data_IF_324901988141
#
_entry.id   IF_324901988141
#
_cell.length_a   1.000
_cell.length_b   1.000
_cell.length_c   1.000
_cell.angle_alpha   90.00
_cell.angle_beta   90.00
_cell.angle_gamma   90.00
#
_symmetry.space_group_name_H-M   'P 1'
#
loop_
_entity.id
_entity.type
_entity.pdbx_description
1 polymer ?
#
# COMPACT_ATOMS: atom_id res chain seq x y z
N UNK A 1 12.24 -16.27 -11.48
CA UNK A 1 13.31 -15.42 -10.64
C UNK A 1 14.20 -16.02 -10.10
N UNK A 2 15.10 -15.37 -9.75
CA UNK A 2 16.64 -15.66 -9.27
C UNK A 2 16.35 -15.35 -7.80
N UNK A 3 17.04 -15.83 -7.00
CA UNK A 3 17.19 -15.75 -5.51
C UNK A 3 17.18 -14.59 -4.84
N UNK A 4 17.91 -13.62 -5.44
CA UNK A 4 18.10 -12.15 -4.83
C UNK A 4 16.90 -11.38 -5.45
N UNK A 5 16.88 -11.82 -6.32
CA UNK A 5 15.04 -11.04 -6.24
C UNK A 5 13.87 -11.29 -6.24
N UNK A 6 13.45 -12.54 -5.75
CA UNK A 6 13.18 -13.22 -4.34
C UNK A 6 13.09 -12.93 -3.10
N UNK A 7 14.15 -12.66 -2.75
CA UNK A 7 14.56 -11.88 -1.44
C UNK A 7 14.20 -9.95 -1.32
N UNK A 8 14.45 -9.29 -2.34
CA UNK A 8 14.04 -7.92 -3.06
C UNK A 8 12.86 -8.05 -3.08
N UNK A 9 11.82 -8.75 -3.39
CA UNK A 9 10.52 -8.52 -3.37
C UNK A 9 9.78 -8.86 -2.20
N UNK A 10 10.65 -9.56 -1.62
CA UNK A 10 9.90 -9.80 -0.17
C UNK A 10 10.37 -8.59 0.86
N UNK A 11 11.27 -8.06 1.08
CA UNK A 11 12.16 -7.06 1.94
C UNK A 11 11.21 -5.66 1.24
N UNK A 12 10.85 -5.44 -0.01
CA UNK A 12 9.83 -4.23 -0.61
C UNK A 12 8.44 -4.37 -0.34
N UNK A 13 7.78 -6.15 0.02
CA UNK A 13 6.42 -6.30 -0.10
C UNK A 13 6.39 -6.37 1.82
N UNK A 14 7.30 -6.72 2.39
CA UNK A 14 7.32 -5.80 3.82
C UNK A 14 7.42 -4.24 3.91
N UNK A 15 8.34 -3.74 3.36
CA UNK A 15 8.22 -2.46 3.66
C UNK A 15 7.05 -1.17 3.18
N UNK A 16 6.42 -1.95 2.14
CA UNK A 16 5.05 -1.57 1.70
C UNK A 16 3.95 -1.95 2.59
N UNK A 17 3.82 -2.98 3.13
CA UNK A 17 2.91 -2.89 4.27
C UNK A 17 2.95 -2.16 5.70
N UNK A 18 4.41 -2.25 5.87
CA UNK A 18 4.08 -1.22 6.91
C UNK A 18 3.90 0.31 6.03
N UNK A 19 4.52 0.92 5.56
CA UNK A 19 3.68 2.60 4.88
C UNK A 19 2.52 2.49 4.85
N UNK A 20 1.37 0.65 4.18
CA UNK A 20 0.17 1.25 4.20
C UNK A 20 -0.36 1.38 5.47
N UNK A 21 0.02 0.67 6.87
CA UNK A 21 -0.41 0.91 8.12
C UNK A 21 -0.34 2.30 8.40
N UNK A 22 1.21 2.97 8.42
CA UNK A 22 1.22 4.18 8.53
C UNK A 22 -0.08 5.37 7.61
N UNK A 23 0.08 4.85 7.20
CA UNK A 23 -1.10 5.59 6.38
C UNK A 23 -2.56 5.46 6.00
N UNK A 24 -3.17 4.27 6.90
CA UNK A 24 -4.21 3.79 7.28
C UNK A 24 -4.45 5.05 8.98
N UNK A 25 -3.17 5.06 9.36
CA UNK A 25 -3.74 6.04 10.63
C UNK A 25 -3.27 7.08 10.60
N UNK A 26 -2.61 7.75 9.45
CA UNK A 26 -2.84 9.08 9.12
C UNK A 26 -4.34 9.34 8.00
N UNK A 27 -4.68 8.57 8.02
CA UNK A 27 -6.54 8.74 7.21
C UNK A 27 -7.33 8.88 8.17
N UNK A 28 -7.29 7.85 9.56
CA UNK A 28 -8.26 7.95 10.64
C UNK A 28 -7.89 8.98 11.16
N UNK A 29 -6.83 9.50 11.74
CA UNK A 29 -6.74 10.50 12.24
C UNK A 29 -7.36 12.29 11.50
N UNK A 30 -7.04 12.12 10.27
CA UNK A 30 -7.52 13.05 9.51
C UNK A 30 -9.15 12.85 8.82
N UNK A 31 -9.57 12.11 9.37
CA UNK A 31 -11.23 11.23 9.24
C UNK A 31 -11.78 11.85 10.80
N UNK A 32 -11.38 11.56 11.92
CA UNK A 32 -12.13 11.56 13.23
C UNK A 32 -11.51 12.64 13.78
N UNK A 33 -10.57 13.23 13.47
CA UNK A 33 -10.17 14.26 14.53
C UNK A 33 -9.62 15.41 13.89
N UNK A 34 -8.51 15.34 12.89
CA UNK A 34 -8.54 16.76 12.00
C UNK A 34 -9.52 16.76 10.59
N UNK A 35 -10.51 17.94 10.65
CA UNK A 35 -11.19 18.49 9.42
C UNK A 35 -10.44 18.71 8.35
N UNK A 36 -9.26 18.41 7.69
CA UNK A 36 -7.99 18.34 7.08
C UNK A 36 -8.38 17.48 5.64
N UNK A 37 -9.66 17.93 4.99
CA UNK A 37 -9.55 16.63 3.88
C UNK A 37 -9.30 16.88 2.88
N UNK A 38 -7.92 17.38 2.59
CA UNK A 38 -7.49 17.74 1.63
C UNK A 38 -5.92 16.80 2.01
N UNK A 39 -5.54 16.94 3.09
CA UNK A 39 -4.30 15.96 3.37
C UNK A 39 -5.08 14.60 3.88
N UNK A 40 -6.51 13.96 4.26
CA UNK A 40 -6.80 12.60 4.01
C UNK A 40 -6.79 12.53 3.04
N UNK A 41 -7.18 13.20 1.81
CA UNK A 41 -7.26 12.44 0.22
C UNK A 41 -5.64 12.21 -0.21
N UNK A 42 -4.86 13.27 0.40
CA UNK A 42 -3.77 12.84 0.09
C UNK A 42 -2.71 11.35 0.32
N UNK A 43 -3.03 11.18 1.25
CA UNK A 43 -2.72 9.68 2.17
C UNK A 43 -3.43 8.86 1.57
N UNK A 44 -4.63 9.31 1.30
CA UNK A 44 -5.25 7.78 0.48
C UNK A 44 -5.11 7.38 -0.91
N UNK A 45 -4.22 8.43 -1.64
CA UNK A 45 -3.80 8.59 -3.20
C UNK A 45 -2.06 7.68 -2.91
N UNK A 46 -1.59 8.20 -2.04
CA UNK A 46 -0.72 7.42 -1.69
C UNK A 46 -0.77 6.35 -1.12
N UNK A 47 -1.86 5.77 -0.55
CA UNK A 47 -2.11 4.45 -0.61
C UNK A 47 -2.48 3.55 -1.32
N UNK A 48 -2.91 4.29 -2.45
CA UNK A 48 -3.71 3.45 -3.86
C UNK A 48 -2.38 2.82 -4.64
N UNK A 49 -1.09 4.03 -4.13
CA UNK A 49 0.26 3.78 -5.00
C UNK A 49 0.95 2.27 -4.72
N UNK A 50 0.64 2.39 -3.19
CA UNK A 50 1.45 1.41 -2.47
C UNK A 50 0.69 0.08 -2.74
N UNK A 51 -0.40 -0.10 -2.89
CA UNK A 51 -1.58 -1.31 -2.65
C UNK A 51 -1.50 -1.84 -4.54
N UNK A 52 -1.49 -0.82 -5.23
CA UNK A 52 -0.60 -1.26 -7.36
C UNK A 52 0.51 -2.00 -7.04
N UNK A 53 1.71 -1.39 -6.45
CA UNK A 53 2.91 -2.06 -6.52
C UNK A 53 2.95 -3.28 -5.57
N UNK A 54 2.35 -3.60 -4.76
CA UNK A 54 2.14 -4.53 -3.77
C UNK A 54 1.70 -5.92 -4.50
N UNK A 55 0.24 -5.51 -5.32
CA UNK A 55 -0.34 -6.23 -6.26
C UNK A 55 1.15 -6.54 -7.32
N UNK A 56 1.56 -5.84 -7.83
CA UNK A 56 2.52 -5.86 -8.94
C UNK A 56 3.15 -7.22 -8.23
N UNK A 57 4.18 -6.44 -7.32
CA UNK A 57 5.19 -7.59 -6.61
C UNK A 57 4.26 -8.95 -6.75
N UNK A 58 3.47 -9.09 -5.98
CA UNK A 58 2.47 -10.63 -5.41
C UNK A 58 2.62 -11.27 -6.97
N UNK A 59 2.02 -10.96 -7.71
CA UNK A 59 1.86 -11.38 -9.43
C UNK A 59 3.49 -11.80 -10.11
N UNK A 60 4.21 -11.20 -9.25
CA UNK A 60 5.48 -12.19 -9.57
C UNK A 60 6.13 -13.41 -8.79
N UNK A 61 5.28 -13.58 -7.63
CA UNK A 61 4.72 -14.77 -7.23
C UNK A 61 3.80 -15.89 -7.55
N UNK A 62 3.22 -15.19 -8.52
CA UNK A 62 1.85 -16.12 -9.11
C UNK A 62 0.94 -15.98 -8.09
N UNK A 63 0.80 -14.81 -7.29
CA UNK A 63 0.02 -14.95 -5.96
C UNK A 63 -0.92 -13.55 -6.99
N UNK A 64 -2.61 -14.15 -7.57
CA UNK A 64 -3.64 -12.89 -7.80
C UNK A 64 -4.76 -12.73 -6.32
N UNK A 65 -4.50 -11.53 -5.88
CA UNK A 65 -5.28 -10.80 -4.81
C UNK A 65 -5.76 -9.51 -5.39
N UNK A 66 -7.52 -9.81 -4.99
CA UNK A 66 -8.33 -8.03 -4.86
C UNK A 66 -8.19 -7.58 -3.78
N UNK A 67 -7.62 -6.44 -3.87
CA UNK A 67 -7.42 -5.63 -2.94
C UNK A 67 -8.55 -4.61 -2.94
N UNK A 68 -9.34 -4.52 -1.22
CA UNK A 68 -10.38 -3.53 -1.72
C UNK A 68 -9.87 -1.88 -1.42
N UNK A 69 -10.22 -0.73 -2.18
CA UNK A 69 -9.48 0.10 -2.22
C UNK A 69 -8.73 0.52 -2.93
N UNK A 70 -8.35 -0.09 -4.04
CA UNK A 70 -8.06 -0.14 -5.59
C UNK A 70 -8.89 0.54 -6.29
N UNK A 71 -8.89 1.94 -6.51
CA UNK A 71 -10.31 2.57 -7.49
C UNK A 71 -10.44 1.24 -9.38
N UNK A 72 -11.63 1.07 -9.22
CA UNK A 72 -11.90 -0.27 -9.75
C UNK A 72 -11.90 0.38 -11.75
#
# INVERSE_FOLDING_TARGET
MDSKKIQENIARASDILEQINNLNEMVDFHKNESKELSMMRQYEAMREDFLKELENILTEFKINIKIDGIAA
#
